data_IF_913927852052
#
_entry.id   IF_913927852052
#
_cell.length_a   1.000
_cell.length_b   1.000
_cell.length_c   1.000
_cell.angle_alpha   90.00
_cell.angle_beta   90.00
_cell.angle_gamma   90.00
#
_symmetry.space_group_name_H-M   'P 1'
#
loop_
_entity.id
_entity.type
_entity.pdbx_description
1 polymer ?
#
# COMPACT_ATOMS: atom_id res chain seq x y z
N UNK A 1 -5.25 -6.50 18.63
CA UNK A 1 -5.12 -6.98 20.33
C UNK A 1 -6.26 -7.04 20.98
N UNK A 2 -6.34 -7.70 22.23
CA UNK A 2 -7.02 -7.26 22.76
C UNK A 2 -6.41 -7.56 24.73
N UNK A 3 -6.33 -6.19 25.05
CA UNK A 3 -5.85 -6.39 26.38
C UNK A 3 -7.35 -6.28 27.31
N UNK A 4 -6.43 -7.28 28.51
CA UNK A 4 -7.54 -6.83 29.58
C UNK A 4 -7.67 -5.74 30.69
N UNK A 5 -8.59 -4.87 30.74
CA UNK A 5 -8.51 -4.15 31.90
C UNK A 5 -9.81 -4.09 32.68
N UNK A 6 -9.08 -3.54 34.05
CA UNK A 6 -10.34 -3.54 35.23
C UNK A 6 -11.09 -2.34 35.15
N UNK A 7 -12.34 -2.15 35.07
CA UNK A 7 -12.79 -0.75 35.10
C UNK A 7 -14.13 -0.93 35.96
N UNK A 8 -14.79 -0.32 37.28
CA UNK A 8 -15.25 -0.42 38.41
C UNK A 8 -15.38 -1.61 38.59
N UNK A 9 -15.00 -2.49 38.35
CA UNK A 9 -14.36 -3.73 39.50
C UNK A 9 -14.76 -5.08 37.98
N UNK A 10 -14.79 -4.47 36.93
CA UNK A 10 -15.60 -5.27 35.98
C UNK A 10 -14.21 -5.83 34.66
N UNK A 11 -14.22 -6.69 34.56
CA UNK A 11 -13.32 -7.08 33.42
C UNK A 11 -13.93 -6.72 32.12
N UNK A 12 -13.08 -5.66 31.30
CA UNK A 12 -13.28 -5.00 29.99
C UNK A 12 -11.78 -5.47 29.27
N UNK A 13 -12.08 -4.95 27.90
CA UNK A 13 -10.95 -4.96 26.65
C UNK A 13 -10.64 -3.57 26.19
N UNK A 14 -8.88 -3.26 25.98
CA UNK A 14 -8.71 -2.39 25.32
C UNK A 14 -8.28 -3.37 23.70
N UNK A 15 -9.10 -2.63 22.32
CA UNK A 15 -8.21 -3.17 21.57
C UNK A 15 -7.32 -2.02 21.21
N UNK A 16 -6.25 -3.00 21.02
CA UNK A 16 -4.91 -2.22 20.24
C UNK A 16 -4.76 -2.55 18.66
N UNK A 17 -5.21 -2.12 17.54
CA UNK A 17 -4.13 -2.58 16.65
C UNK A 17 -3.21 -1.59 16.36
N UNK A 18 -1.80 -2.74 15.98
CA UNK A 18 -0.42 -2.42 15.99
C UNK A 18 -0.03 -2.47 14.21
N UNK A 19 0.53 -1.24 13.73
CA UNK A 19 0.55 -1.20 12.59
C UNK A 19 2.31 -0.86 12.49
N UNK A 20 2.90 -1.10 11.24
CA UNK A 20 4.20 -1.17 10.66
C UNK A 20 3.73 0.44 10.20
N UNK A 21 4.00 1.02 10.92
CA UNK A 21 3.65 2.49 10.21
C UNK A 21 4.45 3.79 10.81
N UNK A 22 4.70 5.16 10.67
CA UNK A 22 5.36 6.29 11.25
C UNK A 22 4.11 7.01 11.66
N UNK A 23 2.78 6.64 11.34
CA UNK A 23 1.76 7.92 11.59
C UNK A 23 0.25 7.04 11.78
N UNK A 24 -1.15 7.77 12.05
CA UNK A 24 -2.58 7.35 11.85
C UNK A 24 -2.28 7.63 10.27
N UNK A 25 -3.18 6.76 9.16
CA UNK A 25 -3.76 6.99 7.90
C UNK A 25 -5.14 7.07 8.66
N UNK A 26 -6.22 7.84 7.56
CA UNK A 26 -7.46 7.31 7.79
C UNK A 26 -8.10 5.66 7.71
N UNK A 27 -7.34 4.84 6.95
CA UNK A 27 -7.43 3.40 6.38
C UNK A 27 -7.58 2.93 8.10
N UNK A 28 -6.38 3.01 8.35
CA UNK A 28 -6.17 2.94 9.90
C UNK A 28 -7.27 2.59 10.86
N UNK A 29 -7.92 4.48 10.81
CA UNK A 29 -9.29 4.12 11.54
C UNK A 29 -10.40 3.34 11.09
N UNK A 30 -10.24 2.99 9.97
CA UNK A 30 -11.60 2.45 9.71
C UNK A 30 -11.32 0.93 9.97
N UNK A 31 -10.50 0.65 9.94
CA UNK A 31 -9.59 -0.92 9.57
C UNK A 31 -10.02 -1.09 11.20
N UNK A 32 -9.46 -0.29 12.29
CA UNK A 32 -9.96 -0.37 13.87
C UNK A 32 -11.26 -0.01 14.56
N UNK A 33 -12.09 0.67 13.52
CA UNK A 33 -13.63 0.77 13.40
C UNK A 33 -14.31 -0.83 13.15
N UNK A 34 -14.03 -1.33 11.86
CA UNK A 34 -14.38 -2.48 12.00
C UNK A 34 -14.18 -3.87 13.08
N UNK A 35 -13.05 -3.80 13.33
CA UNK A 35 -12.54 -4.63 14.05
C UNK A 35 -13.32 -4.17 15.51
N UNK A 36 -13.32 -3.14 15.93
CA UNK A 36 -14.44 -2.75 17.59
C UNK A 36 -16.02 -3.45 17.15
N UNK A 37 -15.94 -3.10 16.14
CA UNK A 37 -17.70 -3.01 15.41
C UNK A 37 -17.84 -5.06 15.75
N UNK A 38 -16.83 -5.60 14.68
CA UNK A 38 -16.90 -7.12 14.58
C UNK A 38 -16.72 -7.95 16.26
N UNK A 39 -16.03 -7.11 17.62
CA UNK A 39 -15.53 -7.40 18.46
C UNK A 39 -17.09 -7.17 19.47
N UNK A 40 -17.43 -6.30 19.63
CA UNK A 40 -19.01 -6.05 19.84
C UNK A 40 -19.86 -6.68 19.42
N UNK A 41 -19.72 -7.01 18.13
CA UNK A 41 -21.35 -8.18 17.94
C UNK A 41 -20.77 -9.55 18.08
N UNK A 42 -19.32 -9.95 18.60
CA UNK A 42 -19.29 -11.41 19.47
C UNK A 42 -19.50 -11.22 20.43
N UNK A 43 -20.11 -9.98 21.32
CA UNK A 43 -19.93 -9.89 22.95
C UNK A 43 -18.85 -9.45 23.07
N UNK A 44 -17.91 -9.05 22.90
CA UNK A 44 -17.01 -8.46 24.02
C UNK A 44 -17.17 -7.00 24.23
N UNK A 45 -17.43 -6.90 25.61
CA UNK A 45 -17.46 -5.47 26.34
C UNK A 45 -16.00 -4.63 26.31
N UNK A 46 -15.69 -3.99 25.57
CA UNK A 46 -14.66 -2.66 24.73
C UNK A 46 -15.08 -1.71 25.60
N UNK A 47 -13.95 -1.54 26.63
CA UNK A 47 -13.87 -0.40 27.25
C UNK A 47 -12.87 0.77 26.65
N UNK A 48 -11.96 0.56 25.22
CA UNK A 48 -11.48 1.50 24.09
C UNK A 48 -10.84 1.10 23.03
N UNK A 49 -10.51 1.96 22.22
CA UNK A 49 -9.49 1.11 21.10
C UNK A 49 -8.67 2.21 20.99
N UNK A 50 -7.59 1.58 20.38
CA UNK A 50 -6.17 2.75 20.02
C UNK A 50 -5.65 1.99 18.76
N UNK A 51 -4.83 2.94 18.39
CA UNK A 51 -3.56 2.09 17.36
C UNK A 51 -2.78 2.47 17.69
N UNK A 52 -1.73 1.44 17.87
CA UNK A 52 -0.09 1.28 18.04
C UNK A 52 0.62 1.55 16.70
N UNK A 53 1.30 2.85 16.41
CA UNK A 53 2.49 2.72 15.43
C UNK A 53 3.54 2.86 16.02
N UNK A 54 4.73 3.20 15.06
CA UNK A 54 6.42 3.06 15.78
C UNK A 54 6.69 4.46 15.75
N UNK A 55 7.13 4.90 16.72
CA UNK A 55 7.72 6.54 16.93
C UNK A 55 9.05 6.63 16.32
N UNK A 56 8.69 7.30 15.59
CA UNK A 56 10.28 7.50 14.56
C UNK A 56 11.23 8.48 15.34
N UNK A 57 10.94 9.06 16.79
CA UNK A 57 12.37 9.62 17.31
C UNK A 57 12.90 8.73 18.50
N UNK A 58 12.05 7.45 18.63
CA UNK A 58 12.50 6.51 19.45
C UNK A 58 14.29 5.96 18.99
N UNK A 59 14.94 5.79 19.41
CA UNK A 59 16.19 5.12 19.50
C UNK A 59 16.74 3.63 20.16
N UNK A 60 16.69 2.53 18.91
CA UNK A 60 17.14 1.52 20.23
C UNK A 60 18.11 1.47 21.11
N UNK A 61 18.04 1.47 22.76
CA UNK A 61 18.85 1.35 23.68
C UNK A 61 19.52 0.14 23.78
N UNK A 62 19.53 -1.06 23.00
CA UNK A 62 19.67 -2.18 22.87
C UNK A 62 19.68 -2.87 23.62
N UNK A 63 20.31 -4.13 24.39
CA UNK A 63 19.63 -5.45 25.22
C UNK A 63 17.98 -5.88 25.02
N UNK A 64 17.80 -5.62 24.08
CA UNK A 64 16.67 -6.64 23.56
C UNK A 64 15.43 -5.51 24.23
N UNK A 65 16.10 -4.30 25.12
CA UNK A 65 14.61 -3.51 25.08
C UNK A 65 14.16 -2.64 23.89
N UNK A 66 13.05 -3.16 24.20
CA UNK A 66 11.95 -2.21 22.97
C UNK A 66 10.90 -1.39 23.55
N UNK A 67 11.06 -0.77 24.83
CA UNK A 67 10.22 -0.11 25.49
C UNK A 67 10.24 1.41 25.25
N UNK A 68 8.80 2.17 24.44
CA UNK A 68 8.91 3.14 23.97
C UNK A 68 8.94 3.41 22.22
N UNK A 69 9.26 1.92 22.10
CA UNK A 69 9.06 1.78 20.50
C UNK A 69 7.53 2.04 19.51
N UNK A 70 6.99 1.74 20.23
CA UNK A 70 5.55 1.75 20.02
C UNK A 70 5.02 2.66 20.56
N UNK A 71 4.08 4.15 20.36
CA UNK A 71 3.50 4.96 20.43
C UNK A 71 2.02 4.72 19.97
N UNK A 72 1.01 4.69 21.25
CA UNK A 72 -0.30 4.59 21.38
C UNK A 72 -1.10 5.61 21.13
N UNK A 73 -1.95 5.90 20.15
CA UNK A 73 -2.80 6.60 19.44
C UNK A 73 -4.11 5.99 20.34
N UNK A 74 -5.64 7.06 21.00
CA UNK A 74 -6.63 6.39 21.55
C UNK A 74 -7.21 7.03 20.39
N UNK A 75 -8.21 5.99 19.87
CA UNK A 75 -8.93 6.35 18.90
C UNK A 75 -10.69 5.84 19.40
N UNK A 76 -11.29 6.14 20.74
CA UNK A 76 -12.30 5.74 20.83
C UNK A 76 -13.13 5.91 20.87
N UNK A 77 -13.42 7.65 20.44
CA UNK A 77 -14.04 8.56 20.62
C UNK A 77 -14.36 8.32 19.09
N UNK A 78 -13.79 8.42 18.20
CA UNK A 78 -13.38 8.15 16.45
C UNK A 78 -14.01 7.22 15.89
N UNK A 79 -13.68 6.04 16.15
CA UNK A 79 -14.21 4.48 15.92
C UNK A 79 -15.80 4.23 16.75
N UNK A 80 -16.10 5.13 17.87
CA UNK A 80 -17.69 5.09 17.94
C UNK A 80 -18.64 5.92 16.90
N UNK A 81 -17.74 7.25 16.49
CA UNK A 81 -18.43 7.90 15.49
C UNK A 81 -18.93 7.18 14.30
N UNK A 82 -18.09 5.87 13.91
CA UNK A 82 -17.63 5.28 12.87
C UNK A 82 -18.79 4.41 12.55
N UNK A 83 -18.91 3.76 13.58
CA UNK A 83 -19.58 2.36 13.67
C UNK A 83 -21.29 2.59 13.04
N UNK A 84 -21.72 3.23 12.67
CA UNK A 84 -22.95 3.51 11.74
C UNK A 84 -22.43 3.14 9.79
N UNK A 85 -21.03 3.83 9.94
CA UNK A 85 -20.94 3.89 8.33
C UNK A 85 -20.41 2.24 8.42
N UNK A 86 -19.73 1.46 9.73
CA UNK A 86 -19.08 -0.15 9.29
C UNK A 86 -20.50 -0.78 9.11
N UNK A 87 -21.18 -0.56 9.34
CA UNK A 87 -22.89 -1.09 8.97
C UNK A 87 -23.14 -1.14 7.59
N UNK A 88 -22.95 0.11 7.36
CA UNK A 88 -23.24 0.39 5.95
C UNK A 88 -22.45 -0.44 5.17
N UNK A 89 -21.18 -0.34 5.54
CA UNK A 89 -20.12 -0.76 4.30
C UNK A 89 -20.47 -2.70 4.28
N UNK A 90 -20.46 -3.36 5.79
CA UNK A 90 -20.82 -4.29 5.61
C UNK A 90 -22.16 -4.82 4.89
N UNK A 91 -22.99 -3.89 4.69
CA UNK A 91 -24.68 -3.74 4.07
C UNK A 91 -24.02 -3.91 2.56
N UNK A 92 -23.40 -2.69 2.40
CA UNK A 92 -22.94 -2.41 0.53
C UNK A 92 -22.02 -3.96 0.14
N UNK A 93 -21.29 -4.67 1.24
CA UNK A 93 -20.60 -5.75 0.66
C UNK A 93 -20.89 -6.71 0.51
N UNK A 94 -22.33 -7.05 1.32
CA UNK A 94 -23.08 -8.17 1.52
C UNK A 94 -24.04 -7.94 0.07
N UNK A 95 -24.54 -7.09 -0.28
CA UNK A 95 -24.98 -6.60 -1.90
C UNK A 95 -24.57 -7.24 -2.93
N UNK A 96 -23.05 -6.71 -2.99
CA UNK A 96 -22.26 -6.82 -4.12
C UNK A 96 -21.63 -8.51 -3.55
N UNK A 97 -21.84 -9.17 -3.37
CA UNK A 97 -21.58 -10.59 -2.91
C UNK A 97 -22.65 -11.77 -3.44
N UNK A 98 -23.49 -10.83 -3.20
CA UNK A 98 -25.19 -11.68 -3.46
C UNK A 98 -25.28 -11.55 -5.07
N UNK A 99 -24.47 -10.39 -5.73
CA UNK A 99 -24.93 -10.44 -6.87
C UNK A 99 -24.75 -11.96 -8.04
N UNK A 100 -25.02 -12.28 -8.86
CA UNK A 100 -25.00 -13.92 -9.31
C UNK A 100 -24.04 -13.49 -10.18
N UNK A 101 -23.47 -12.38 -10.37
CA UNK A 101 -22.21 -11.92 -11.54
C UNK A 101 -21.21 -10.99 -11.20
N UNK A 102 -20.22 -10.89 -11.62
CA UNK A 102 -19.19 -10.07 -11.26
C UNK A 102 -19.94 -8.79 -11.55
N UNK A 103 -19.87 -6.99 -10.70
CA UNK A 103 -19.94 -5.91 -11.20
C UNK A 103 -18.97 -5.76 -12.42
N UNK A 104 -19.73 -5.05 -13.58
CA UNK A 104 -19.32 -4.24 -14.45
C UNK A 104 -18.57 -3.09 -14.30
N UNK A 105 -17.70 -3.08 -13.68
CA UNK A 105 -16.67 -2.12 -13.60
C UNK A 105 -15.22 -2.37 -13.91
N UNK A 106 -14.86 -1.68 -14.64
CA UNK A 106 -13.23 -1.55 -15.14
C UNK A 106 -11.81 -1.30 -14.11
N UNK A 107 -10.80 -1.37 -13.97
CA UNK A 107 -9.79 -1.63 -13.48
C UNK A 107 -9.55 -0.07 -13.29
N UNK A 108 -8.68 0.60 -11.89
CA UNK A 108 -8.48 2.05 -11.71
C UNK A 108 -7.88 1.91 -10.31
N UNK A 109 -8.25 3.13 -10.21
CA UNK A 109 -7.25 3.80 -8.75
C UNK A 109 -7.90 3.27 -7.93
N UNK A 110 -8.98 2.43 -7.93
CA UNK A 110 -9.73 1.58 -6.62
C UNK A 110 -8.76 0.30 -6.09
N UNK A 111 -8.23 -0.02 -7.22
CA UNK A 111 -7.42 -1.52 -7.55
C UNK A 111 -5.70 -0.94 -6.40
N UNK A 112 -5.49 0.07 -6.42
CA UNK A 112 -4.06 0.49 -5.60
C UNK A 112 -4.05 1.30 -4.38
N UNK A 113 -4.97 1.64 -4.05
CA UNK A 113 -5.88 2.55 -3.18
C UNK A 113 -6.89 2.01 -1.93
N UNK A 114 -6.47 1.58 -0.59
CA UNK A 114 -5.02 1.87 0.10
C UNK A 114 -3.94 0.85 -0.30
N UNK A 115 -4.45 -0.48 -0.54
CA UNK A 115 -3.62 -1.36 -0.91
C UNK A 115 -3.55 -1.92 -2.52
N UNK A 116 -2.83 -2.66 -2.98
CA UNK A 116 -3.01 -3.28 -3.85
C UNK A 116 -3.94 -4.43 -3.99
N UNK A 117 -5.63 -4.32 -5.08
CA UNK A 117 -6.20 -5.27 -5.06
C UNK A 117 -5.70 -6.90 -5.18
N UNK A 118 -6.27 -8.20 -4.62
CA UNK A 118 -5.56 -9.28 -5.24
C UNK A 118 -6.36 -9.91 -6.08
N UNK A 119 -7.50 -9.02 -6.84
CA UNK A 119 -8.26 -9.83 -7.75
C UNK A 119 -7.62 -8.91 -9.54
N UNK A 120 -6.73 -7.74 -9.19
CA UNK A 120 -6.05 -6.94 -10.02
C UNK A 120 -6.00 -7.86 -11.25
N UNK A 121 -5.41 -8.53 -11.19
CA UNK A 121 -4.66 -9.91 -12.56
C UNK A 121 -5.86 -10.42 -13.54
N UNK A 122 -6.29 -10.43 -12.59
CA UNK A 122 -7.86 -11.53 -13.02
C UNK A 122 -8.67 -10.58 -13.84
N UNK A 123 -8.91 -9.28 -13.14
CA UNK A 123 -9.43 -7.74 -13.78
C UNK A 123 -8.94 -7.74 -15.06
N UNK A 124 -7.92 -7.48 -15.17
CA UNK A 124 -7.10 -7.10 -16.35
C UNK A 124 -7.17 -8.00 -17.75
N UNK A 125 -6.71 -9.23 -17.58
CA UNK A 125 -6.96 -10.43 -18.23
C UNK A 125 -8.46 -10.51 -18.87
N UNK A 126 -9.74 -9.80 -18.55
CA UNK A 126 -10.95 -9.31 -18.81
C UNK A 126 -11.19 -8.53 -19.89
N UNK A 127 -9.73 -7.85 -19.62
CA UNK A 127 -9.31 -5.55 -20.26
C UNK A 127 -8.94 -6.51 -21.68
N UNK A 128 -9.05 -5.20 -22.47
CA UNK A 128 -8.53 -5.02 -24.08
C UNK A 128 -6.95 -4.70 -23.26
N UNK A 129 -5.90 -5.41 -23.54
CA UNK A 129 -4.53 -4.57 -23.32
C UNK A 129 -3.87 -4.47 -24.69
N UNK A 130 -3.35 -3.22 -24.17
CA UNK A 130 -2.45 -2.61 -25.28
C UNK A 130 -1.12 -3.31 -25.93
N UNK A 131 -0.77 -3.63 -26.66
CA UNK A 131 0.81 -4.30 -27.07
C UNK A 131 1.62 -3.96 -26.44
N UNK A 132 1.54 -2.46 -25.82
CA UNK A 132 2.96 -2.01 -25.17
C UNK A 132 1.95 -1.58 -24.07
N UNK A 133 1.77 -1.65 -22.86
CA UNK A 133 0.90 -1.07 -21.54
C UNK A 133 2.20 -0.44 -20.84
N UNK A 134 1.32 0.99 -20.44
CA UNK A 134 1.79 2.10 -19.62
C UNK A 134 2.86 1.52 -18.40
N UNK A 135 2.28 0.27 -17.99
CA UNK A 135 2.84 -0.45 -16.89
C UNK A 135 4.79 -0.28 -17.20
N UNK A 136 5.16 -0.44 -18.53
CA UNK A 136 6.42 -0.94 -18.78
C UNK A 136 6.96 0.46 -18.47
N UNK A 137 6.22 1.65 -17.92
CA UNK A 137 7.07 3.00 -17.67
C UNK A 137 7.81 3.31 -16.62
N UNK A 138 9.25 2.90 -16.34
CA UNK A 138 10.06 2.58 -15.11
C UNK A 138 9.64 4.03 -14.12
N UNK A 139 10.27 3.52 -12.67
CA UNK A 139 10.12 4.65 -11.52
C UNK A 139 8.93 5.73 -11.54
N UNK A 140 9.35 6.59 -10.71
CA UNK A 140 8.66 7.48 -10.36
C UNK A 140 7.99 8.45 -11.70
N UNK A 141 6.43 8.45 -12.07
CA UNK A 141 5.98 8.79 -12.99
C UNK A 141 5.31 10.39 -12.61
N UNK A 142 5.18 11.49 -13.81
CA UNK A 142 4.91 12.51 -13.45
C UNK A 142 3.47 12.73 -12.83
N UNK A 143 2.99 13.76 -12.33
CA UNK A 143 1.24 13.90 -11.86
C UNK A 143 0.43 13.96 -13.16
N UNK A 144 0.87 15.21 -14.17
CA UNK A 144 0.17 14.39 -15.31
C UNK A 144 0.04 13.44 -16.20
N UNK A 145 0.93 12.15 -15.80
CA UNK A 145 1.04 11.28 -16.57
C UNK A 145 0.35 10.54 -15.87
N UNK A 146 0.10 10.81 -14.54
CA UNK A 146 -0.43 10.22 -13.58
C UNK A 146 -1.95 10.06 -13.62
N UNK A 147 -2.29 11.16 -14.00
CA UNK A 147 -3.46 11.58 -14.43
C UNK A 147 -4.29 11.50 -15.83
N UNK A 148 -3.52 11.19 -16.45
CA UNK A 148 -3.90 10.99 -18.04
C UNK A 148 -4.11 9.46 -17.72
N UNK A 149 -3.56 8.36 -17.17
CA UNK A 149 -3.38 7.07 -17.33
C UNK A 149 -4.56 6.78 -15.92
N UNK A 150 -5.17 7.48 -15.14
CA UNK A 150 -6.65 8.04 -14.46
C UNK A 150 -7.61 7.94 -15.41
N UNK A 151 -7.41 8.62 -16.79
CA UNK A 151 -8.57 8.97 -17.47
C UNK A 151 -8.67 7.97 -18.76
N UNK A 152 -7.59 6.98 -19.24
CA UNK A 152 -7.35 6.62 -19.69
C UNK A 152 -6.86 5.12 -19.78
N UNK A 153 -7.71 3.76 -18.58
CA UNK A 153 -6.86 2.59 -18.71
C UNK A 153 -6.53 1.87 -19.81
N UNK A 154 -6.77 2.33 -21.20
CA UNK A 154 -6.46 1.38 -22.26
C UNK A 154 -5.30 2.14 -22.85
N UNK A 155 -4.25 3.74 -22.05
CA UNK A 155 -3.67 4.01 -22.93
C UNK A 155 -2.44 3.44 -23.16
N UNK A 156 -1.87 2.74 -24.57
CA UNK A 156 -0.75 2.46 -24.64
C UNK A 156 0.01 3.23 -24.36
N UNK A 157 1.71 2.89 -24.26
CA UNK A 157 3.03 3.72 -24.36
C UNK A 157 3.29 4.12 -25.62
N UNK A 158 2.72 3.90 -27.29
CA UNK A 158 2.85 4.74 -28.09
C UNK A 158 2.44 5.99 -27.67
N UNK A 159 1.12 5.97 -27.39
CA UNK A 159 0.43 7.20 -27.53
C UNK A 159 0.62 8.37 -26.31
N UNK A 160 1.57 8.04 -25.49
CA UNK A 160 2.24 8.91 -23.75
C UNK A 160 2.80 9.94 -24.77
N UNK A 161 2.49 11.37 -24.31
CA UNK A 161 3.16 12.23 -24.66
C UNK A 161 4.66 12.17 -24.07
N UNK A 162 5.73 12.12 -25.20
CA UNK A 162 7.69 12.62 -24.93
C UNK A 162 7.27 13.60 -23.86
N UNK A 163 6.87 14.87 -23.87
CA UNK A 163 6.64 15.78 -22.81
C UNK A 163 6.78 15.18 -21.38
N UNK A 164 6.05 14.39 -21.26
CA UNK A 164 5.48 13.94 -19.57
C UNK A 164 6.05 12.91 -19.26
N UNK A 165 7.03 12.34 -20.30
CA UNK A 165 8.60 11.65 -19.65
C UNK A 165 9.89 12.41 -19.18
N UNK A 166 10.42 11.82 -18.60
CA UNK A 166 12.25 11.97 -18.28
C UNK A 166 12.88 10.86 -19.55
N UNK A 167 14.03 11.81 -19.61
CA UNK A 167 15.02 10.63 -20.30
C UNK A 167 14.93 9.41 -20.57
N UNK A 168 14.80 8.98 -19.34
CA UNK A 168 14.81 7.53 -19.16
C UNK A 168 13.87 7.12 -19.11
N UNK A 169 12.61 7.35 -19.15
CA UNK A 169 11.46 7.05 -19.29
C UNK A 169 11.49 6.71 -21.29
N UNK A 170 11.50 8.34 -21.77
CA UNK A 170 11.49 7.99 -23.39
C UNK A 170 12.44 7.29 -23.93
N UNK A 171 13.60 6.74 -23.70
CA UNK A 171 14.51 5.56 -23.87
C UNK A 171 14.04 4.48 -23.85
N UNK A 172 13.53 4.37 -22.78
CA UNK A 172 12.67 2.84 -22.63
C UNK A 172 10.96 2.97 -23.78
N UNK A 173 10.30 4.13 -23.87
CA UNK A 173 9.55 4.35 -24.64
C UNK A 173 10.06 3.80 -26.58
N UNK A 174 11.21 4.38 -26.60
CA UNK A 174 11.96 4.41 -27.87
C UNK A 174 12.10 3.05 -28.17
N UNK A 175 13.18 2.31 -27.01
CA UNK A 175 13.55 0.79 -27.39
C UNK A 175 12.27 -0.15 -26.88
N UNK A 176 11.56 0.03 -26.40
CA UNK A 176 10.31 -0.88 -26.53
C UNK A 176 9.75 -0.86 -28.10
N UNK A 177 9.08 0.20 -28.18
CA UNK A 177 8.25 0.25 -29.68
C UNK A 177 9.31 -0.11 -31.00
N UNK A 178 10.64 -0.02 -30.67
CA UNK A 178 11.22 -0.55 -31.78
C UNK A 178 12.09 -1.62 -31.59
N UNK A 179 11.68 -2.02 -30.28
CA UNK A 179 12.19 -3.61 -30.00
C UNK A 179 13.83 -3.34 -30.07
N UNK A 180 14.34 -2.36 -29.61
CA UNK A 180 16.24 -2.67 -29.49
C UNK A 180 16.78 -2.05 -28.10
N UNK A 181 17.81 -2.44 -27.91
CA UNK A 181 18.46 -2.62 -27.00
C UNK A 181 19.22 -1.26 -27.04
N UNK A 182 18.99 -0.50 -25.55
CA UNK A 182 19.95 1.06 -25.54
C UNK A 182 20.88 0.32 -24.26
N UNK A 183 22.50 0.43 -24.77
CA UNK A 183 23.36 0.30 -24.21
C UNK A 183 24.12 1.64 -23.63
N UNK A 184 24.76 2.04 -22.27
CA UNK A 184 25.66 3.02 -22.44
C UNK A 184 27.17 2.42 -22.04
N UNK A 185 27.49 2.09 -23.18
CA UNK A 185 28.93 1.43 -23.49
C UNK A 185 29.60 2.54 -22.76
N UNK A 186 29.73 3.63 -22.86
CA UNK A 186 30.63 4.73 -22.06
C UNK A 186 30.56 4.81 -20.50
N UNK A 187 29.57 4.47 -20.21
CA UNK A 187 29.23 4.41 -18.64
C UNK A 187 30.06 3.11 -17.81
N UNK A 188 29.54 2.05 -18.71
CA UNK A 188 30.08 0.49 -18.84
C UNK A 188 31.41 0.56 -19.15
N UNK A 189 32.36 1.38 -19.32
CA UNK A 189 33.65 1.29 -19.81
C UNK A 189 34.03 2.30 -18.54
N UNK A 190 33.47 3.17 -18.13
CA UNK A 190 34.17 4.08 -16.59
C UNK A 190 34.32 3.17 -16.00
N UNK A 191 33.01 2.47 -15.50
CA UNK A 191 32.25 1.65 -14.03
C UNK A 191 33.24 0.48 -14.33
N UNK A 192 34.13 -0.07 -15.01
CA UNK A 192 34.91 -1.02 -15.24
C UNK A 192 36.50 -0.66 -15.30
N UNK A 193 36.96 0.09 -14.99
CA UNK A 193 38.06 0.78 -15.32
C UNK A 193 39.36 -0.40 -14.46
N UNK A 194 38.41 -0.88 -13.81
CA UNK A 194 39.19 -1.79 -12.45
C UNK A 194 39.62 -2.98 -13.01
N UNK A 195 41.18 -3.37 -12.51
CA UNK A 195 41.69 -4.55 -13.17
C UNK A 195 41.05 -5.69 -12.34
N UNK A 196 40.58 -7.06 -13.35
CA UNK A 196 40.20 -8.21 -12.87
C UNK A 196 40.63 -8.90 -11.97
N UNK A 197 39.75 -9.87 -11.54
CA UNK A 197 39.00 -10.30 -11.59
C UNK A 197 37.33 -9.27 -10.70
N UNK A 198 36.73 -8.59 -11.95
CA UNK A 198 35.46 -8.26 -11.03
C UNK A 198 34.73 -8.99 -9.94
N UNK A 199 34.27 -8.69 -8.41
CA UNK A 199 33.17 -8.76 -7.91
C UNK A 199 32.24 -8.30 -7.59
N UNK A 200 30.85 -8.29 -7.84
CA UNK A 200 29.27 -7.88 -7.77
C UNK A 200 28.85 -8.23 -6.50
N UNK A 201 28.53 -7.72 -5.37
CA UNK A 201 28.06 -7.81 -4.57
C UNK A 201 26.15 -7.34 -5.14
N UNK A 202 24.98 -8.11 -5.12
CA UNK A 202 23.77 -7.95 -5.10
C UNK A 202 23.37 -8.04 -4.04
N UNK A 203 22.25 -7.43 -3.33
CA UNK A 203 22.04 -7.26 -1.82
C UNK A 203 20.25 -6.55 -1.75
N UNK A 204 19.61 -7.29 -1.12
CA UNK A 204 18.14 -6.64 -0.95
C UNK A 204 18.42 -6.01 0.15
N UNK A 205 18.14 -4.98 -0.04
CA UNK A 205 17.44 -4.08 1.68
C UNK A 205 16.10 -4.76 1.97
N UNK A 206 15.82 -5.05 3.28
CA UNK A 206 14.85 -5.17 4.31
C UNK A 206 14.75 -3.72 4.97
N UNK A 207 13.66 -3.20 4.99
CA UNK A 207 12.91 -2.21 5.86
C UNK A 207 12.46 -2.80 7.12
N UNK A 208 13.18 -3.11 8.12
CA UNK A 208 12.27 -3.23 9.26
C UNK A 208 11.72 -2.81 10.06
N UNK A 209 10.79 -2.62 10.61
CA UNK A 209 10.03 -1.63 11.96
C UNK A 209 10.72 -2.15 12.92
N UNK A 210 11.52 -2.81 13.28
CA UNK A 210 12.16 -3.25 14.79
C UNK A 210 13.38 -3.49 14.21
N UNK A 211 14.59 -2.30 14.80
CA UNK A 211 15.63 -2.64 15.12
C UNK A 211 16.23 -4.32 15.55
N UNK A 212 16.84 -5.03 14.79
CA UNK A 212 17.52 -6.05 15.47
C UNK A 212 19.17 -6.19 15.72
#
# INVERSE_FOLDING_TARGET
MLLPVRRAGQRRWRLIEVKAASEVKDVHREDVAIQCYTARQAGVDLAGAALAHVDTVWVYPGGGDYDGLLQEVDLTREVRQQIAAVEDWIDQARRVVAQPRMPEIETGPQCHTPYECGFLSFCQSQETQPEHPTTLIPGKRRAALVALMEQRHDLALQEVPDALLSDRQRRVKHCTLRNEVAHDLRGARADLQHALPHYYLDFETVQFAVPI
#
